data_IF_231722149335
#
_entry.id   IF_231722149335
#
_cell.length_a   1.000
_cell.length_b   1.000
_cell.length_c   1.000
_cell.angle_alpha   90.00
_cell.angle_beta   90.00
_cell.angle_gamma   90.00
#
_symmetry.space_group_name_H-M   'P 1'
#
loop_
_entity.id
_entity.type
_entity.pdbx_description
1 polymer ?
#
# COMPACT_ATOMS: atom_id res chain seq x y z
N UNK A 1 5.00 -23.36 3.48
CA UNK A 1 5.59 -22.08 2.50
C UNK A 1 4.48 -21.49 1.80
N UNK A 2 3.59 -20.34 2.14
CA UNK A 2 2.45 -19.57 1.27
C UNK A 2 3.08 -18.79 0.71
N UNK A 3 2.76 -19.32 -0.49
CA UNK A 3 2.66 -18.59 -1.75
C UNK A 3 1.73 -16.89 -1.82
N UNK A 4 2.69 -16.12 -1.73
CA UNK A 4 2.46 -14.77 -1.36
C UNK A 4 2.25 -14.05 -2.93
N UNK A 5 0.29 -14.47 -3.36
CA UNK A 5 0.18 -13.73 -4.60
C UNK A 5 0.02 -12.16 -4.42
N UNK A 6 0.94 -11.20 -5.49
CA UNK A 6 0.71 -10.70 -6.05
C UNK A 6 0.33 -9.63 -7.00
N UNK A 7 -0.45 -8.79 -7.03
CA UNK A 7 -0.94 -8.17 -7.72
C UNK A 7 -0.99 -7.37 -9.30
N UNK A 8 1.15 -7.29 -8.75
CA UNK A 8 1.64 -6.70 -9.86
C UNK A 8 1.32 -5.17 -9.76
N UNK A 9 1.47 -4.66 -8.46
CA UNK A 9 1.81 -2.91 -8.81
C UNK A 9 3.02 -2.62 -8.13
N UNK A 10 3.25 -1.86 -8.65
CA UNK A 10 4.43 -1.01 -8.97
C UNK A 10 4.72 -0.64 -7.39
N UNK A 11 5.69 -0.85 -6.67
CA UNK A 11 6.05 -0.65 -5.49
C UNK A 11 6.95 0.70 -5.01
N UNK A 12 7.68 1.39 -6.14
CA UNK A 12 8.73 1.84 -6.21
C UNK A 12 7.79 3.19 -6.25
N UNK A 13 6.67 3.58 -6.67
CA UNK A 13 5.60 4.45 -6.38
C UNK A 13 5.01 4.84 -5.48
N UNK A 14 4.25 6.12 -5.40
CA UNK A 14 3.44 6.22 -4.18
C UNK A 14 2.10 6.73 -4.89
N UNK A 15 0.78 5.89 -4.90
CA UNK A 15 -0.53 5.77 -5.59
C UNK A 15 -1.61 6.72 -4.98
N UNK A 16 -2.22 8.07 -5.46
CA UNK A 16 -2.87 9.02 -4.97
C UNK A 16 -4.01 7.99 -4.37
N UNK A 17 -4.36 8.21 -2.94
CA UNK A 17 -6.00 7.21 -2.45
C UNK A 17 -7.16 8.09 -3.20
N UNK A 18 -6.98 9.29 -3.53
CA UNK A 18 -8.23 9.63 -4.06
C UNK A 18 -8.29 9.15 -5.69
N UNK A 19 -7.15 9.14 -5.98
CA UNK A 19 -7.23 8.36 -7.63
C UNK A 19 -7.64 6.51 -7.38
N UNK A 20 -6.89 6.22 -6.41
CA UNK A 20 -6.51 4.78 -6.52
C UNK A 20 -7.21 4.59 -5.07
N UNK A 21 -8.06 4.55 -4.70
CA UNK A 21 -8.91 4.03 -3.05
C UNK A 21 -8.23 2.78 -3.07
N UNK A 22 -8.67 2.03 -1.61
CA UNK A 22 -8.06 0.15 -1.77
C UNK A 22 -9.45 0.13 -1.92
N UNK A 23 -9.23 -1.46 -2.83
CA UNK A 23 -9.91 -1.91 -3.45
C UNK A 23 -10.93 -2.98 -2.21
N UNK A 24 -10.34 -3.20 -1.15
CA UNK A 24 -10.46 -3.77 0.38
C UNK A 24 -9.84 -3.17 1.22
N UNK A 25 -10.81 -1.97 2.02
CA UNK A 25 -10.17 -1.23 3.25
C UNK A 25 -9.37 -1.70 4.07
N UNK A 26 -8.66 -1.53 4.39
CA UNK A 26 -7.80 -1.54 5.51
C UNK A 26 -6.75 -3.34 5.07
N UNK A 27 -6.53 -3.46 3.51
CA UNK A 27 -5.95 -4.44 3.18
C UNK A 27 -5.37 -3.98 1.47
N UNK A 28 -3.99 -4.77 1.54
CA UNK A 28 -3.08 -4.12 0.70
C UNK A 28 -3.58 -4.41 -0.58
N UNK A 29 -3.72 -3.56 -1.90
CA UNK A 29 -4.18 -4.24 -3.17
C UNK A 29 -3.14 -4.85 -3.66
N UNK A 30 -1.79 -4.83 -3.08
CA UNK A 30 -1.16 -5.27 -3.93
C UNK A 30 -0.88 -7.30 -3.45
N UNK A 31 -0.53 -7.53 -1.68
CA UNK A 31 -0.72 -9.05 -1.57
C UNK A 31 -1.33 -9.24 -0.24
N UNK A 32 -2.96 -8.04 0.02
CA UNK A 32 -3.75 -8.85 0.96
C UNK A 32 -3.29 -8.40 2.55
N UNK A 33 -2.10 -7.81 2.56
CA UNK A 33 -1.79 -7.61 4.17
C UNK A 33 -2.41 -6.85 4.77
N UNK A 34 -2.64 -6.80 5.90
CA UNK A 34 -3.04 -5.73 6.89
C UNK A 34 -1.78 -4.67 7.75
N UNK A 35 -1.24 -5.03 7.16
CA UNK A 35 0.07 -4.40 8.56
C UNK A 35 0.71 -3.43 7.38
N UNK A 36 0.65 -1.51 8.30
CA UNK A 36 1.04 -1.02 7.44
C UNK A 36 2.33 -0.34 8.22
N UNK A 37 3.24 0.58 7.57
CA UNK A 37 3.96 1.61 8.22
C UNK A 37 3.58 2.83 7.77
N UNK A 38 3.42 3.81 8.71
CA UNK A 38 2.91 4.81 8.17
C UNK A 38 3.88 6.26 8.46
N UNK A 39 4.17 7.19 7.66
CA UNK A 39 4.87 7.97 7.63
C UNK A 39 4.05 9.95 6.95
N UNK A 40 4.64 10.42 7.66
CA UNK A 40 4.33 11.85 7.52
C UNK A 40 5.83 12.39 5.95
N UNK A 41 5.29 12.58 4.97
CA UNK A 41 6.70 14.17 3.94
C UNK A 41 5.96 14.76 3.77
N UNK A 42 6.36 16.11 3.42
CA UNK A 42 5.45 17.29 2.96
C UNK A 42 4.02 17.32 3.34
N UNK A 43 4.19 17.14 4.42
CA UNK A 43 2.45 17.51 4.89
C UNK A 43 1.27 16.04 4.19
N UNK A 44 2.25 15.26 4.31
CA UNK A 44 0.87 14.42 2.77
C UNK A 44 1.46 12.95 3.91
N UNK A 45 0.42 12.49 3.96
CA UNK A 45 0.44 10.57 4.82
C UNK A 45 1.02 10.10 4.16
N UNK A 46 1.72 8.76 4.08
CA UNK A 46 2.30 8.11 3.55
C UNK A 46 1.80 6.56 4.28
N UNK A 47 1.12 5.76 3.57
CA UNK A 47 0.61 4.46 4.26
C UNK A 47 1.73 3.40 3.22
N UNK A 48 2.49 3.10 3.62
CA UNK A 48 3.20 1.76 3.05
C UNK A 48 2.98 0.55 3.77
N UNK A 49 3.21 -0.58 2.58
CA UNK A 49 2.47 -2.06 3.16
C UNK A 49 4.27 -2.43 3.93
N UNK A 50 3.84 -3.74 4.90
CA UNK A 50 5.23 -4.03 6.00
C UNK A 50 5.34 -5.66 5.02
N UNK A 51 4.62 -5.71 4.19
CA UNK A 51 5.25 -7.05 3.76
C UNK A 51 5.61 -6.63 2.09
N UNK A 52 5.21 -5.73 1.27
CA UNK A 52 5.57 -5.72 -0.12
C UNK A 52 6.19 -4.20 -0.54
N UNK A 53 5.71 -3.64 0.69
CA UNK A 53 6.94 -2.14 0.18
C UNK A 53 5.63 -1.42 -0.55
N UNK A 54 4.71 -1.62 -0.69
CA UNK A 54 3.46 -0.71 -1.20
C UNK A 54 3.02 0.52 -0.70
N UNK A 55 3.03 1.64 -1.27
CA UNK A 55 3.05 3.17 -0.84
C UNK A 55 1.37 3.51 -1.36
N UNK A 56 0.67 4.05 -0.67
CA UNK A 56 -0.24 5.59 -0.90
C UNK A 56 0.25 6.59 0.03
N UNK A 57 -0.38 7.67 -0.98
CA UNK A 57 -0.68 8.59 0.04
C UNK A 57 -2.07 8.95 0.06
N UNK A 58 -2.40 9.22 1.76
CA UNK A 58 -3.92 9.75 2.10
C UNK A 58 -3.92 10.86 2.61
#
# INVERSE_FOLDING_TARGET
MSEEKYNGYDTTIVYDYKEYPDVKSGRCDNCDNAQFKSSVKDFIFIRECRQCGMKKSI
#
